data_IF_480889211376
#
_entry.id   IF_480889211376
#
_cell.length_a   1.000
_cell.length_b   1.000
_cell.length_c   1.000
_cell.angle_alpha   90.00
_cell.angle_beta   90.00
_cell.angle_gamma   90.00
#
_symmetry.space_group_name_H-M   'P 1'
#
loop_
_entity.id
_entity.type
_entity.pdbx_description
1 polymer ?
#
# COMPACT_ATOMS: atom_id res chain seq x y z
N UNK A 1 17.49 -2.88 -24.28
CA UNK A 1 17.09 -3.65 -23.48
C UNK A 1 17.40 -3.10 -22.47
N UNK A 2 16.20 -2.23 -21.43
CA UNK A 2 16.23 -1.75 -20.68
C UNK A 2 16.13 -2.97 -19.50
N UNK A 3 17.56 -2.89 -18.87
CA UNK A 3 17.56 -2.44 -17.56
C UNK A 3 16.48 -2.02 -16.09
N UNK A 4 15.36 -3.04 -16.27
CA UNK A 4 14.50 -2.47 -15.03
C UNK A 4 15.43 -2.74 -14.23
N UNK A 5 15.44 -1.14 -13.26
CA UNK A 5 16.24 -1.05 -12.36
C UNK A 5 15.63 -1.39 -11.03
N UNK A 6 15.84 -3.19 -10.87
CA UNK A 6 14.59 -3.64 -9.87
C UNK A 6 14.83 -2.96 -8.54
N UNK A 7 13.34 -2.18 -8.18
CA UNK A 7 12.85 -0.94 -7.24
C UNK A 7 13.85 -2.04 -5.79
N UNK A 8 14.41 -1.50 -4.91
CA UNK A 8 15.04 -2.06 -3.93
C UNK A 8 13.86 -2.71 -3.10
N UNK A 9 14.00 -3.39 -1.98
CA UNK A 9 12.45 -4.17 -1.18
C UNK A 9 12.44 -2.84 -0.19
N UNK A 10 11.44 -2.85 -0.19
CA UNK A 10 10.89 -1.33 0.70
C UNK A 10 9.58 -1.70 1.63
N UNK A 11 9.04 -0.91 2.41
CA UNK A 11 8.11 -0.69 3.18
C UNK A 11 7.19 0.28 2.99
N UNK A 12 6.39 0.29 2.98
CA UNK A 12 5.37 1.55 2.49
C UNK A 12 4.42 1.48 3.43
N UNK A 13 4.20 2.45 4.92
CA UNK A 13 3.90 2.94 6.00
C UNK A 13 2.69 3.98 5.89
N UNK A 14 1.36 3.65 5.40
CA UNK A 14 0.44 4.58 5.10
C UNK A 14 -0.13 5.12 6.46
N UNK A 15 -0.18 6.37 7.14
CA UNK A 15 -0.44 6.66 8.45
C UNK A 15 -2.06 7.43 7.48
N UNK A 16 -3.02 7.24 8.46
CA UNK A 16 -4.24 7.10 7.90
C UNK A 16 -5.28 6.52 7.02
N UNK A 17 -4.58 4.98 7.46
CA UNK A 17 -5.07 4.08 6.66
C UNK A 17 -6.97 3.53 6.20
N UNK A 18 -7.25 4.02 7.36
CA UNK A 18 -8.95 4.12 7.02
C UNK A 18 -9.45 5.43 6.39
N UNK A 19 -8.62 6.52 5.97
CA UNK A 19 -8.90 7.35 5.46
C UNK A 19 -9.88 7.45 3.89
N UNK A 20 -10.83 8.26 3.49
CA UNK A 20 -11.19 8.79 2.29
C UNK A 20 -10.42 8.47 1.20
N UNK A 21 -9.23 9.63 1.29
CA UNK A 21 -7.88 9.47 0.43
C UNK A 21 -7.52 8.22 0.04
N UNK A 22 -6.99 7.56 1.18
CA UNK A 22 -6.31 6.16 1.48
C UNK A 22 -7.18 5.20 0.48
N UNK A 23 -8.45 5.29 0.58
CA UNK A 23 -9.15 4.05 -0.15
C UNK A 23 -9.47 4.81 -1.17
N UNK A 24 -9.75 5.65 -1.61
CA UNK A 24 -10.08 6.67 -3.28
C UNK A 24 -9.18 6.80 -4.54
N UNK A 25 -7.61 7.18 -3.60
CA UNK A 25 -6.46 7.40 -4.17
C UNK A 25 -5.16 6.63 -4.33
N UNK A 26 -4.80 6.29 -2.35
CA UNK A 26 -3.34 6.02 -2.58
C UNK A 26 -3.17 4.13 -2.85
N UNK A 27 -4.43 3.31 -2.22
CA UNK A 27 -4.26 2.37 -2.49
C UNK A 27 -4.27 2.29 -4.21
N UNK A 28 -5.38 2.76 -4.93
CA UNK A 28 -5.45 2.76 -6.24
C UNK A 28 -4.24 2.99 -6.98
N UNK A 29 -3.74 4.13 -6.59
CA UNK A 29 -1.87 4.37 -7.20
C UNK A 29 -1.21 2.91 -6.57
N UNK A 30 -1.01 3.12 -5.39
CA UNK A 30 -0.15 2.04 -5.25
C UNK A 30 -0.37 0.43 -6.24
N UNK A 31 -1.28 0.25 -6.19
CA UNK A 31 -1.99 -1.08 -7.11
C UNK A 31 -1.17 -0.91 -8.38
N UNK A 32 -1.40 0.73 -9.24
CA UNK A 32 -1.47 0.93 -10.15
C UNK A 32 0.03 1.10 -11.24
N UNK A 33 1.14 1.35 -10.03
CA UNK A 33 2.60 0.87 -10.04
C UNK A 33 3.02 -0.21 -9.67
N UNK A 34 2.19 -1.31 -8.99
CA UNK A 34 2.13 -2.42 -8.83
C UNK A 34 2.30 -3.39 -10.13
N UNK A 35 1.02 -2.91 -10.80
CA UNK A 35 0.71 -3.03 -11.84
C UNK A 35 1.37 -3.03 -13.19
N UNK A 36 2.34 -1.48 -12.96
CA UNK A 36 3.23 -0.81 -14.11
C UNK A 36 4.47 -1.85 -14.40
N UNK A 37 4.47 -2.49 -12.69
CA UNK A 37 6.29 -2.95 -13.06
C UNK A 37 6.97 -1.93 -12.18
N UNK A 38 6.59 -0.40 -12.00
CA UNK A 38 7.13 0.40 -11.01
C UNK A 38 7.23 0.67 -9.70
N UNK A 39 6.85 -1.08 -8.76
CA UNK A 39 7.02 -1.00 -7.93
C UNK A 39 7.33 -2.65 -8.12
N UNK A 40 8.60 -2.70 -7.60
CA UNK A 40 9.15 -3.64 -7.07
C UNK A 40 8.25 -4.89 -6.85
N UNK A 41 8.42 -6.11 -6.78
CA UNK A 41 8.14 -7.72 -6.20
C UNK A 41 8.09 -7.86 -4.84
N UNK A 42 9.04 -7.01 -4.10
CA UNK A 42 10.03 -7.76 -3.21
C UNK A 42 9.20 -5.94 -1.64
N UNK A 43 7.94 -5.81 -1.45
CA UNK A 43 7.34 -5.04 -1.32
C UNK A 43 6.14 -5.25 -0.19
N UNK A 44 5.65 -4.54 0.88
CA UNK A 44 5.01 -4.28 1.78
C UNK A 44 4.15 -3.33 2.29
N UNK A 45 3.05 -3.50 2.28
CA UNK A 45 2.26 -2.11 2.60
C UNK A 45 1.89 -2.21 4.36
N UNK A 46 2.31 -1.19 5.22
CA UNK A 46 1.36 -1.58 6.67
C UNK A 46 0.25 -0.21 6.56
N UNK A 47 -0.47 -0.40 7.09
CA UNK A 47 -1.55 0.76 7.37
C UNK A 47 -1.46 0.89 8.97
N UNK A 48 -1.38 2.23 9.40
CA UNK A 48 -1.73 2.38 10.48
C UNK A 48 -3.31 3.66 11.16
N UNK A 49 -3.75 3.34 11.70
CA UNK A 49 -4.44 4.34 11.50
C UNK A 49 -5.07 4.92 13.59
N UNK A 50 -5.67 5.92 13.80
CA UNK A 50 -6.32 5.72 15.46
C UNK A 50 -7.40 4.70 15.27
N UNK A 51 -8.13 4.73 16.96
CA UNK A 51 -9.08 4.26 17.18
C UNK A 51 -9.16 2.93 17.69
N UNK A 52 -10.04 2.27 17.98
CA UNK A 52 -10.20 1.27 19.23
C UNK A 52 -11.13 0.29 18.10
N UNK A 53 -10.95 0.05 17.16
CA UNK A 53 -10.67 -1.12 16.04
C UNK A 53 -9.80 -2.20 16.41
N UNK A 54 -9.85 -3.30 15.93
CA UNK A 54 -8.59 -4.10 16.18
C UNK A 54 -8.31 -4.20 14.56
N UNK A 55 -7.25 -4.66 14.32
CA UNK A 55 -6.39 -5.04 13.18
C UNK A 55 -7.14 -6.23 12.51
N UNK A 56 -7.47 -7.11 12.94
CA UNK A 56 -8.49 -8.39 12.62
C UNK A 56 -9.90 -7.69 11.94
N UNK A 57 -10.37 -6.59 12.70
CA UNK A 57 -12.21 -5.98 12.00
C UNK A 57 -12.02 -5.71 11.15
N UNK A 58 -10.57 -4.69 11.04
CA UNK A 58 -10.11 -3.66 10.11
C UNK A 58 -9.88 -4.74 9.11
N UNK A 59 -9.75 -5.67 8.83
CA UNK A 59 -9.45 -6.59 7.38
C UNK A 59 -10.63 -7.36 7.15
N UNK A 60 -11.94 -7.30 7.30
CA UNK A 60 -13.34 -7.83 7.20
C UNK A 60 -14.22 -6.68 6.51
N UNK A 61 -13.36 -5.35 6.69
CA UNK A 61 -14.18 -3.84 6.13
C UNK A 61 -13.56 -3.50 4.87
N UNK A 62 -12.23 -4.06 4.21
CA UNK A 62 -11.76 -3.90 2.69
C UNK A 62 -11.91 -4.87 1.98
#
# INVERSE_FOLDING_TARGET
MNEQATTPPCIIVVFGARGDLTKRLVMPALYNLRRSGALGEQFAIVGMDHGDISERSWRTMM
#
